data_IF_513938320401
#
_entry.id   IF_513938320401
#
_cell.length_a   1.000
_cell.length_b   1.000
_cell.length_c   1.000
_cell.angle_alpha   90.00
_cell.angle_beta   90.00
_cell.angle_gamma   90.00
#
_symmetry.space_group_name_H-M   'P 1'
#
loop_
_entity.id
_entity.type
_entity.pdbx_description
1 polymer ?
#
# COMPACT_ATOMS: atom_id res chain seq x y z
N UNK A 1 -5.28 -0.39 33.13
CA UNK A 1 -4.56 -2.13 34.09
C UNK A 1 -3.48 -2.83 33.01
N UNK A 2 -3.97 -3.16 31.72
CA UNK A 2 -3.57 -3.76 31.25
C UNK A 2 -2.25 -4.10 31.15
N UNK A 3 -1.49 -2.85 30.66
CA UNK A 3 -0.15 -2.50 30.19
C UNK A 3 0.63 -2.72 31.63
N UNK A 4 0.05 -2.05 33.16
CA UNK A 4 0.81 -2.55 34.24
C UNK A 4 0.72 -4.27 34.71
N UNK A 5 -0.51 -4.66 34.39
CA UNK A 5 -0.53 -6.14 34.45
C UNK A 5 0.50 -6.57 34.36
N UNK A 6 0.56 -6.79 32.83
CA UNK A 6 1.86 -7.31 31.98
C UNK A 6 3.31 -6.88 32.38
N UNK A 7 3.90 -6.16 32.68
CA UNK A 7 4.77 -5.15 33.31
C UNK A 7 4.62 -6.20 34.72
N UNK A 8 3.82 -5.96 35.42
CA UNK A 8 3.80 -6.70 36.60
C UNK A 8 3.84 -8.23 36.91
N UNK A 9 3.34 -9.03 36.02
CA UNK A 9 3.48 -10.28 35.54
C UNK A 9 5.34 -10.54 35.51
N UNK A 10 5.73 -10.04 34.08
CA UNK A 10 6.82 -10.24 33.91
C UNK A 10 8.12 -9.91 34.93
N UNK A 11 8.13 -8.66 35.20
CA UNK A 11 8.96 -8.28 36.22
C UNK A 11 8.87 -9.43 37.22
N UNK A 12 7.64 -9.76 38.03
CA UNK A 12 7.62 -10.77 39.37
C UNK A 12 7.92 -11.85 38.35
N UNK A 13 8.22 -12.49 37.74
CA UNK A 13 8.57 -14.27 37.05
C UNK A 13 10.29 -13.77 36.84
N UNK A 14 10.89 -12.60 36.55
CA UNK A 14 12.23 -11.98 35.94
C UNK A 14 12.63 -10.83 36.68
N UNK A 15 13.17 -10.67 37.97
CA UNK A 15 12.84 -9.63 38.57
C UNK A 15 14.96 -9.62 38.35
N UNK A 16 15.74 -10.06 37.46
CA UNK A 16 17.17 -9.57 37.55
C UNK A 16 17.37 -9.51 35.86
N UNK A 17 16.35 -9.62 35.24
CA UNK A 17 16.24 -9.22 34.26
C UNK A 17 17.59 -10.65 33.30
N UNK A 18 17.44 -11.92 33.64
CA UNK A 18 18.27 -12.78 33.22
C UNK A 18 17.60 -13.41 31.68
N UNK A 19 16.76 -13.52 31.64
CA UNK A 19 15.42 -13.61 30.29
C UNK A 19 14.28 -12.64 29.95
N UNK A 20 13.16 -13.40 30.51
CA UNK A 20 12.04 -12.54 29.88
C UNK A 20 11.84 -11.19 30.10
N UNK A 21 12.16 -10.32 31.06
CA UNK A 21 12.62 -9.21 31.55
C UNK A 21 12.84 -8.16 30.85
N UNK A 22 13.78 -8.93 29.86
CA UNK A 22 15.16 -7.81 28.57
C UNK A 22 13.66 -7.75 27.59
N UNK A 23 12.54 -8.69 27.11
CA UNK A 23 11.65 -8.07 26.37
C UNK A 23 11.03 -6.80 25.92
N UNK A 24 11.01 -6.21 27.82
CA UNK A 24 10.39 -4.80 27.95
C UNK A 24 11.06 -3.93 27.02
N UNK A 25 12.50 -4.47 26.92
CA UNK A 25 13.37 -3.20 26.37
C UNK A 25 13.12 -3.44 24.40
N UNK A 26 11.73 -3.83 23.91
CA UNK A 26 11.69 -3.70 22.45
C UNK A 26 11.70 -2.30 22.41
N UNK A 27 12.33 -1.81 21.45
CA UNK A 27 12.71 -0.47 20.73
C UNK A 27 13.85 0.30 21.76
N UNK A 28 14.49 -0.35 22.71
CA UNK A 28 15.22 0.66 23.39
C UNK A 28 16.46 0.58 23.30
N UNK A 29 17.02 -0.64 22.70
CA UNK A 29 18.51 -1.05 22.37
C UNK A 29 19.02 0.34 21.33
N UNK A 30 18.33 0.46 20.21
CA UNK A 30 18.39 1.74 18.96
C UNK A 30 17.78 2.84 19.73
N UNK A 31 16.89 2.78 20.38
CA UNK A 31 16.14 4.31 20.97
C UNK A 31 17.08 4.78 22.05
N UNK A 32 17.55 4.19 23.05
CA UNK A 32 18.48 4.54 23.84
C UNK A 32 19.99 5.21 23.36
N UNK A 33 20.23 4.63 22.04
CA UNK A 33 21.48 4.83 21.64
C UNK A 33 21.14 6.47 20.94
N UNK A 34 20.04 6.49 20.13
CA UNK A 34 19.59 7.61 19.95
C UNK A 34 19.30 8.70 20.53
N UNK A 35 18.76 8.24 22.11
CA UNK A 35 18.84 9.08 23.24
C UNK A 35 19.51 9.87 23.66
N UNK A 36 20.46 8.50 23.05
CA UNK A 36 22.27 9.26 24.28
C UNK A 36 22.83 10.33 23.41
N UNK A 37 22.52 10.66 21.94
CA UNK A 37 22.66 11.53 21.45
C UNK A 37 22.32 12.90 20.70
N UNK A 38 20.51 12.69 21.22
CA UNK A 38 19.57 14.31 20.88
C UNK A 38 19.26 14.43 22.07
N UNK A 39 19.11 13.44 23.38
CA UNK A 39 18.87 14.17 24.96
C UNK A 39 19.62 15.67 25.05
N UNK A 40 18.60 16.60 25.52
CA UNK A 40 17.59 16.45 25.97
C UNK A 40 16.38 17.12 25.20
N UNK A 41 16.67 17.19 23.67
CA UNK A 41 15.57 17.62 22.76
C UNK A 41 14.66 16.54 22.25
N UNK A 42 15.09 15.61 22.09
CA UNK A 42 13.63 14.53 22.13
C UNK A 42 13.37 13.73 23.65
N UNK A 43 12.43 13.40 23.59
CA UNK A 43 11.91 13.03 24.84
C UNK A 43 12.26 11.34 24.53
N UNK A 44 12.29 10.52 25.98
CA UNK A 44 12.71 9.08 25.47
C UNK A 44 11.53 8.36 24.87
N UNK A 45 10.43 8.60 24.72
CA UNK A 45 9.18 7.44 24.04
C UNK A 45 9.15 7.87 23.08
N UNK A 46 9.99 9.08 22.39
CA UNK A 46 9.70 9.82 21.01
C UNK A 46 11.43 8.97 20.27
N UNK A 47 12.50 8.65 21.22
CA UNK A 47 13.71 7.57 20.47
C UNK A 47 13.44 6.39 20.56
N UNK A 48 12.84 5.93 21.74
CA UNK A 48 11.75 4.54 21.83
C UNK A 48 11.12 4.30 20.45
N UNK A 49 10.16 5.13 19.99
CA UNK A 49 9.36 4.95 18.76
C UNK A 49 10.03 4.76 17.84
N UNK A 50 11.49 5.53 17.46
CA UNK A 50 12.06 5.21 15.81
C UNK A 50 12.78 3.97 16.59
N UNK A 51 13.06 3.33 18.05
CA UNK A 51 14.18 2.24 18.16
C UNK A 51 13.21 1.73 17.74
N UNK A 52 11.34 1.38 17.77
CA UNK A 52 10.48 0.17 17.66
C UNK A 52 10.93 -0.41 16.51
N UNK A 53 10.92 0.42 15.43
CA UNK A 53 10.95 0.57 14.13
C UNK A 53 12.04 0.00 13.59
N UNK A 54 13.42 0.92 13.80
CA UNK A 54 14.83 0.04 13.40
C UNK A 54 14.52 -1.23 14.08
N UNK A 55 14.80 -1.66 15.05
CA UNK A 55 14.47 -3.28 15.44
C UNK A 55 13.46 -4.16 14.95
N UNK A 56 12.22 -3.50 14.97
CA UNK A 56 11.47 -4.66 13.77
C UNK A 56 11.84 -4.74 12.13
N UNK A 57 12.88 -3.23 11.45
CA UNK A 57 13.79 -3.55 10.73
C UNK A 57 14.75 -4.69 10.23
N UNK A 58 15.43 -4.56 11.52
CA UNK A 58 16.27 -5.72 12.01
C UNK A 58 15.52 -6.73 11.56
N UNK A 59 14.63 -7.10 12.47
CA UNK A 59 14.21 -8.65 12.91
C UNK A 59 13.46 -9.04 11.01
N UNK A 60 13.51 -8.43 10.49
CA UNK A 60 12.34 -8.04 8.92
C UNK A 60 13.78 -8.32 8.03
N UNK A 61 14.94 -7.70 8.27
CA UNK A 61 16.12 -8.08 7.34
C UNK A 61 16.35 -9.21 7.68
N UNK A 62 16.32 -9.83 8.95
CA UNK A 62 16.79 -11.23 9.01
C UNK A 62 15.58 -11.96 8.82
N UNK A 63 14.95 -12.06 8.15
CA UNK A 63 13.64 -12.75 7.83
C UNK A 63 12.67 -13.24 8.89
N UNK A 64 12.64 -13.00 9.60
CA UNK A 64 12.02 -13.01 11.53
C UNK A 64 10.26 -12.47 10.84
N UNK A 65 10.44 -11.57 10.40
CA UNK A 65 9.31 -10.31 10.54
C UNK A 65 8.69 -10.14 9.10
N UNK A 66 7.45 -9.93 8.85
CA UNK A 66 7.26 -9.73 7.93
C UNK A 66 6.78 -7.95 7.39
N UNK A 67 7.15 -7.99 6.45
CA UNK A 67 6.72 -6.47 5.98
C UNK A 67 5.62 -5.86 6.66
N UNK A 68 4.37 -6.74 6.16
CA UNK A 68 2.82 -6.41 6.89
C UNK A 68 3.49 -5.95 8.32
N UNK A 69 3.71 -6.80 9.25
CA UNK A 69 3.81 -6.58 10.94
C UNK A 69 4.47 -4.94 10.79
N UNK A 70 5.91 -4.73 10.28
CA UNK A 70 6.68 -3.59 10.26
C UNK A 70 5.73 -2.44 10.12
N UNK A 71 4.73 -2.48 8.97
CA UNK A 71 4.25 -1.39 8.43
C UNK A 71 3.00 -1.21 9.47
N UNK A 72 2.29 -2.32 9.97
CA UNK A 72 1.64 -2.17 10.58
C UNK A 72 1.94 -1.32 12.41
N UNK A 73 3.35 -1.93 12.58
CA UNK A 73 3.97 -1.32 13.87
C UNK A 73 3.68 0.00 13.43
N UNK A 74 4.26 0.54 12.56
CA UNK A 74 4.92 2.14 12.12
C UNK A 74 3.58 3.28 11.72
N UNK A 75 2.31 2.23 11.51
CA UNK A 75 0.88 3.11 11.58
C UNK A 75 0.52 3.44 12.65
N UNK A 76 0.45 2.37 13.64
CA UNK A 76 0.26 2.25 15.15
C UNK A 76 0.99 3.61 15.80
N UNK A 77 2.46 3.51 15.58
CA UNK A 77 2.80 4.66 16.45
C UNK A 77 2.57 5.80 15.71
N UNK A 78 2.84 6.30 14.35
CA UNK A 78 2.34 7.31 13.99
C UNK A 78 0.69 7.65 14.33
N UNK A 79 -0.18 6.53 14.34
CA UNK A 79 -1.72 7.09 14.76
C UNK A 79 -1.46 7.95 16.33
N UNK A 80 -0.64 7.88 16.95
CA UNK A 80 -0.28 7.97 18.49
C UNK A 80 0.52 9.45 18.25
N UNK A 81 0.91 10.06 17.17
CA UNK A 81 1.65 11.01 16.91
C UNK A 81 3.08 11.41 17.26
N UNK A 82 3.30 10.10 17.12
CA UNK A 82 4.85 9.65 17.42
C UNK A 82 5.79 9.65 16.13
N UNK A 83 6.99 10.00 16.23
CA UNK A 83 8.12 10.09 15.10
C UNK A 83 8.61 8.24 14.77
N UNK A 84 8.70 7.69 13.51
CA UNK A 84 9.20 6.64 13.30
C UNK A 84 10.58 6.72 12.41
N UNK A 85 11.07 7.71 12.30
CA UNK A 85 12.08 8.19 11.93
C UNK A 85 13.23 9.29 12.10
N UNK A 86 13.64 9.21 12.13
CA UNK A 86 14.94 10.38 12.68
C UNK A 86 14.86 11.40 10.98
N UNK A 87 14.22 11.38 10.46
CA UNK A 87 13.90 12.08 9.08
C UNK A 87 12.25 12.54 9.07
N UNK A 88 11.77 12.45 10.15
CA UNK A 88 10.47 13.13 10.26
C UNK A 88 10.37 14.58 10.51
N UNK A 89 9.70 15.35 10.09
CA UNK A 89 9.58 16.77 10.22
C UNK A 89 9.32 17.26 11.66
N UNK A 90 8.50 16.48 12.61
CA UNK A 90 8.56 16.43 13.80
C UNK A 90 9.80 16.40 15.04
N UNK A 91 10.73 15.61 14.55
CA UNK A 91 12.15 15.40 15.12
C UNK A 91 13.34 16.63 14.42
N UNK A 92 13.10 16.25 13.24
CA UNK A 92 13.54 17.82 12.57
C UNK A 92 13.98 19.32 13.29
N UNK A 93 12.17 19.27 13.58
CA UNK A 93 12.21 20.66 14.22
C UNK A 93 12.78 21.10 15.94
N UNK A 94 13.15 19.77 16.58
CA UNK A 94 13.54 19.73 17.55
C UNK A 94 15.33 19.47 17.53
N UNK A 95 15.84 18.78 16.87
CA UNK A 95 16.94 18.40 16.97
C UNK A 95 17.88 19.43 15.68
N UNK A 96 17.19 19.87 14.77
CA UNK A 96 17.68 20.62 13.22
C UNK A 96 18.27 19.41 12.83
N UNK A 97 19.44 20.20 12.35
CA UNK A 97 20.61 19.41 11.14
C UNK A 97 21.33 18.16 11.93
N UNK A 98 21.20 17.86 13.12
CA UNK A 98 22.55 17.34 14.03
C UNK A 98 22.28 15.86 13.19
N UNK A 99 23.58 15.31 12.93
CA UNK A 99 23.75 14.16 12.67
C UNK A 99 24.02 13.30 13.85
N UNK A 100 23.33 12.17 13.58
CA UNK A 100 23.73 10.45 14.29
C UNK A 100 24.06 9.71 13.23
N UNK A 101 25.32 9.63 13.48
CA UNK A 101 26.17 9.12 12.59
C UNK A 101 25.70 7.47 13.25
N UNK A 102 26.20 6.61 12.24
CA UNK A 102 25.91 5.03 12.58
C UNK A 102 26.90 4.87 13.66
N UNK A 103 28.03 5.24 13.10
CA UNK A 103 28.93 4.60 14.60
C UNK A 103 29.14 5.26 15.81
N UNK A 104 28.56 6.44 15.58
CA UNK A 104 28.00 6.93 17.20
C UNK A 104 27.19 6.59 17.87
N UNK A 105 26.00 5.61 16.66
CA UNK A 105 24.73 5.04 17.70
C UNK A 105 25.57 3.76 18.34
N UNK A 106 26.52 2.95 16.96
CA UNK A 106 27.23 1.76 17.62
C UNK A 106 28.03 1.82 18.68
N UNK A 107 28.70 2.71 18.92
CA UNK A 107 29.73 3.33 19.96
C UNK A 107 28.74 3.52 21.53
N UNK A 108 27.49 3.91 21.04
CA UNK A 108 26.61 3.99 22.83
C UNK A 108 26.09 2.44 22.60
N UNK A 109 25.16 2.11 21.57
CA UNK A 109 24.79 0.34 21.65
C UNK A 109 26.22 -0.30 22.27
N UNK A 110 27.13 -0.06 22.66
CA UNK A 110 28.54 -1.26 23.27
C UNK A 110 28.42 -1.44 24.10
N UNK A 111 27.56 0.02 25.32
CA UNK A 111 27.57 -0.13 26.80
C UNK A 111 26.18 -0.53 26.91
N UNK A 112 25.02 -0.70 26.23
CA UNK A 112 23.76 -1.41 26.46
C UNK A 112 23.80 -2.67 27.44
N UNK A 113 23.02 -2.46 28.37
CA UNK A 113 23.04 -3.61 29.62
C UNK A 113 22.38 -5.40 29.33
N UNK A 114 21.98 -5.32 28.32
CA UNK A 114 21.49 -6.45 27.49
C UNK A 114 22.39 -7.19 26.61
N UNK A 115 23.90 -6.70 26.46
CA UNK A 115 24.80 -7.21 25.89
C UNK A 115 25.77 -8.22 26.30
N UNK A 116 26.37 -9.22 26.34
CA UNK A 116 26.95 -10.42 26.84
C UNK A 116 28.57 -10.27 25.97
N UNK A 117 29.11 -9.75 26.75
CA UNK A 117 30.84 -9.79 26.36
C UNK A 117 30.67 -8.53 24.76
N UNK A 118 31.10 -8.74 23.49
CA UNK A 118 31.23 -7.58 22.55
C UNK A 118 29.77 -8.28 21.83
N UNK A 119 29.12 -9.17 22.57
CA UNK A 119 27.42 -9.74 21.08
C UNK A 119 26.56 -8.78 21.73
N UNK A 120 26.15 -7.77 21.07
CA UNK A 120 24.78 -7.04 21.10
C UNK A 120 23.39 -7.80 21.19
N UNK A 121 22.63 -7.58 21.73
CA UNK A 121 21.55 -8.27 21.87
C UNK A 121 20.27 -7.50 22.08
N UNK A 122 19.29 -7.58 20.85
CA UNK A 122 18.37 -6.85 20.64
C UNK A 122 16.97 -7.94 20.64
N UNK A 123 15.48 -6.90 20.89
CA UNK A 123 14.33 -7.54 21.07
C UNK A 123 14.11 -7.90 19.64
N UNK A 124 14.14 -9.06 19.19
CA UNK A 124 13.36 -9.27 17.58
C UNK A 124 12.18 -9.53 18.10
N UNK A 125 10.88 -9.14 16.88
CA UNK A 125 9.64 -9.78 16.94
C UNK A 125 9.70 -10.64 15.54
N UNK A 126 9.17 -11.75 15.93
CA UNK A 126 8.59 -12.85 14.73
C UNK A 126 7.00 -12.63 14.56
N UNK A 127 6.11 -11.73 14.90
CA UNK A 127 4.77 -11.30 14.62
C UNK A 127 4.34 -9.85 15.64
N UNK A 128 3.00 -9.21 15.51
CA UNK A 128 2.56 -8.92 16.01
C UNK A 128 2.13 -9.20 17.64
N UNK A 129 2.19 -8.77 18.65
CA UNK A 129 2.16 -9.32 19.74
C UNK A 129 3.44 -10.80 20.39
N UNK A 130 4.07 -11.02 19.11
CA UNK A 130 5.25 -12.30 19.33
C UNK A 130 6.71 -11.83 19.41
N UNK A 131 7.55 -12.36 19.93
CA UNK A 131 8.93 -12.55 20.36
C UNK A 131 9.43 -13.30 19.62
N UNK A 132 11.02 -13.59 18.80
CA UNK A 132 11.40 -14.44 18.15
C UNK A 132 12.16 -15.57 19.15
N UNK A 133 12.69 -15.18 20.36
CA UNK A 133 12.81 -15.53 21.65
C UNK A 133 11.64 -15.21 22.61
N UNK A 134 11.96 -15.77 24.15
CA UNK A 134 11.63 -15.14 24.93
C UNK A 134 13.02 -14.97 26.08
N UNK A 135 13.59 -13.74 24.99
CA UNK A 135 14.93 -13.43 25.79
C UNK A 135 15.58 -12.34 24.56
N UNK A 136 16.11 -10.88 24.50
CA UNK A 136 16.80 -10.42 23.64
C UNK A 136 17.64 -11.32 22.81
N UNK A 137 17.79 -11.52 21.29
CA UNK A 137 18.52 -12.12 20.55
C UNK A 137 19.50 -11.43 20.07
N UNK A 138 20.67 -12.39 19.48
CA UNK A 138 22.10 -11.99 19.63
C UNK A 138 22.40 -11.63 18.06
N UNK A 139 22.34 -10.17 17.43
CA UNK A 139 22.74 -9.55 16.15
C UNK A 139 23.75 -9.01 15.94
N UNK A 140 24.52 -9.35 14.91
CA UNK A 140 26.09 -9.15 14.32
C UNK A 140 25.83 -7.33 14.07
N UNK A 141 27.24 -6.97 14.58
CA UNK A 141 27.18 -5.73 14.22
C UNK A 141 26.64 -4.92 13.09
N UNK A 142 26.77 -5.53 11.82
CA UNK A 142 26.77 -5.70 10.04
C UNK A 142 25.31 -5.44 9.85
N UNK A 143 24.35 -6.11 10.52
CA UNK A 143 23.38 -6.39 10.62
C UNK A 143 22.70 -4.90 10.62
N UNK A 144 22.69 -4.90 11.84
CA UNK A 144 22.68 -3.37 12.52
C UNK A 144 22.86 -2.04 11.74
N UNK A 145 24.13 -2.35 11.68
CA UNK A 145 25.28 -0.88 10.63
C UNK A 145 24.11 -0.94 9.01
N UNK A 146 23.90 -2.26 8.53
CA UNK A 146 23.10 -1.53 7.41
C UNK A 146 21.81 -1.27 7.42
N UNK A 147 21.13 -1.53 8.93
CA UNK A 147 19.58 -1.01 8.81
C UNK A 147 19.55 0.39 9.33
N UNK A 148 20.63 0.78 10.13
CA UNK A 148 20.77 2.41 10.44
C UNK A 148 21.72 2.88 9.55
N UNK A 149 22.24 2.58 8.50
CA UNK A 149 22.75 3.26 7.72
C UNK A 149 21.76 4.22 6.49
N UNK A 150 22.04 5.17 6.10
CA UNK A 150 21.02 6.13 4.99
C UNK A 150 21.52 6.01 3.76
N UNK A 151 22.58 5.03 3.71
CA UNK A 151 23.01 4.42 2.25
C UNK A 151 24.19 2.97 2.32
N UNK A 152 23.56 2.24 1.08
CA UNK A 152 24.51 0.89 0.80
C UNK A 152 25.57 1.42 -0.12
N UNK A 153 26.68 0.03 0.36
CA UNK A 153 27.55 0.46 -0.88
C UNK A 153 27.58 -1.07 -1.22
N UNK A 154 27.25 -1.05 -2.86
CA UNK A 154 26.91 -2.41 -3.43
C UNK A 154 28.43 -2.57 -3.80
N UNK A 155 28.97 -4.03 -3.31
CA UNK A 155 30.37 -4.29 -3.78
C UNK A 155 29.94 -5.80 -4.86
N UNK A 156 30.23 -5.52 -6.15
CA UNK A 156 30.61 -6.49 -7.37
C UNK A 156 30.97 -7.75 -6.73
N UNK A 157 30.74 -9.15 -7.07
CA UNK A 157 31.32 -10.35 -6.61
C UNK A 157 31.01 -11.23 -7.40
N UNK A 158 32.23 -12.41 -8.10
CA UNK A 158 31.76 -12.82 -8.95
C UNK A 158 30.66 -14.19 -8.69
N UNK A 159 29.72 -14.62 -9.40
CA UNK A 159 28.20 -14.69 -9.41
C UNK A 159 28.32 -16.39 -9.95
N UNK A 160 28.33 -17.07 -8.73
CA UNK A 160 28.14 -18.63 -8.56
C UNK A 160 27.11 -18.57 -7.60
N UNK A 161 25.69 -17.57 -8.40
CA UNK A 161 24.80 -18.09 -7.28
C UNK A 161 23.93 -19.42 -7.31
N UNK A 162 23.19 -20.38 -6.62
CA UNK A 162 22.20 -20.73 -6.51
C UNK A 162 20.98 -19.88 -7.24
N UNK A 163 20.32 -20.75 -8.33
CA UNK A 163 19.35 -20.36 -8.87
C UNK A 163 17.94 -19.95 -7.49
N UNK A 164 17.65 -18.92 -7.63
CA UNK A 164 16.89 -18.27 -6.59
C UNK A 164 15.23 -17.92 -6.73
N UNK A 165 14.68 -17.78 -5.99
CA UNK A 165 13.12 -17.52 -6.09
C UNK A 165 12.69 -16.43 -5.59
N UNK A 166 12.08 -15.67 -6.02
CA UNK A 166 11.55 -14.04 -5.27
C UNK A 166 10.53 -13.64 -5.59
N UNK A 167 9.46 -13.38 -4.62
CA UNK A 167 8.31 -12.70 -4.77
C UNK A 167 8.49 -11.20 -4.45
N UNK A 168 8.03 -10.20 -5.40
CA UNK A 168 7.77 -9.28 -4.83
C UNK A 168 7.03 -8.63 -4.51
N UNK A 169 5.79 -7.36 -3.70
CA UNK A 169 5.04 -7.35 -2.88
C UNK A 169 3.79 -7.08 -4.14
N UNK A 170 2.69 -7.36 -3.56
CA UNK A 170 1.33 -6.90 -4.59
C UNK A 170 1.34 -5.57 -5.36
N UNK A 171 0.91 -6.21 -6.48
CA UNK A 171 0.34 -4.40 -7.44
C UNK A 171 0.02 -3.42 -7.17
N UNK A 172 0.34 -2.37 -7.25
CA UNK A 172 -0.50 -1.62 -6.18
C UNK A 172 -1.73 -1.51 -7.26
N UNK A 173 -1.41 -1.47 -8.34
CA UNK A 173 -2.70 -1.16 -9.52
C UNK A 173 -3.69 -2.10 -9.67
N UNK A 174 -3.29 -3.32 -9.16
CA UNK A 174 -4.38 -4.14 -9.40
C UNK A 174 -4.90 -3.84 -7.96
N UNK A 175 -3.99 -3.95 -6.94
CA UNK A 175 -4.92 -3.81 -5.50
C UNK A 175 -5.71 -3.08 -5.18
N UNK A 176 -5.41 -1.79 -5.68
CA UNK A 176 -6.27 -0.38 -5.82
C UNK A 176 -7.86 -0.62 -6.31
N UNK A 177 -7.53 -1.83 -7.35
CA UNK A 177 -8.94 -2.29 -8.33
C UNK A 177 -9.80 -3.16 -7.66
N UNK A 178 -8.81 -3.93 -7.27
CA UNK A 178 -9.28 -5.05 -6.08
C UNK A 178 -10.35 -4.58 -4.97
N UNK A 179 -9.46 -3.59 -4.18
CA UNK A 179 -10.69 -2.68 -3.20
C UNK A 179 -11.75 -2.31 -3.58
N UNK A 180 -12.15 -1.73 -4.77
CA UNK A 180 -13.03 -0.95 -5.36
C UNK A 180 -13.90 -1.92 -5.52
N UNK A 181 -13.69 -2.89 -6.58
CA UNK A 181 -14.56 -4.22 -7.07
C UNK A 181 -15.07 -4.67 -5.64
N UNK A 182 -14.13 -5.35 -4.79
CA UNK A 182 -14.68 -5.85 -3.51
C UNK A 182 -15.41 -5.36 -2.75
N UNK A 183 -15.61 -4.00 -2.56
CA UNK A 183 -16.31 -2.94 -2.01
C UNK A 183 -17.64 -2.99 -2.23
N UNK A 184 -17.32 -2.54 -3.87
CA UNK A 184 -18.79 -2.21 -4.37
C UNK A 184 -19.66 -3.85 -4.93
N UNK A 185 -18.65 -5.01 -5.11
CA UNK A 185 -19.40 -5.64 -5.43
C UNK A 185 -20.68 -6.08 -3.71
N UNK A 186 -21.44 -7.03 -3.60
CA UNK A 186 -22.53 -7.87 -3.12
C UNK A 186 -21.70 -9.22 -2.75
N UNK A 187 -21.56 -9.52 -1.43
CA UNK A 187 -20.89 -10.97 -0.89
C UNK A 187 -19.55 -10.57 -0.31
N UNK A 188 -18.68 -11.14 -0.11
CA UNK A 188 -17.80 -11.99 1.02
C UNK A 188 -16.31 -12.08 -0.16
N UNK A 189 -15.36 -11.07 -0.02
CA UNK A 189 -14.22 -11.46 -0.88
C UNK A 189 -13.08 -11.41 -0.30
N UNK A 190 -12.16 -12.84 -0.14
CA UNK A 190 -10.84 -12.75 0.64
C UNK A 190 -9.94 -12.36 -0.15
N UNK A 191 -9.29 -11.25 -0.16
CA UNK A 191 -7.72 -10.58 -0.58
C UNK A 191 -6.80 -11.19 -0.46
N UNK A 192 -6.00 -12.13 -1.07
CA UNK A 192 -4.63 -11.95 -0.90
C UNK A 192 -3.57 -11.52 -1.51
N UNK A 193 -2.69 -11.31 -1.27
CA UNK A 193 -1.60 -11.00 -2.20
C UNK A 193 -1.50 -8.76 -1.99
N UNK A 194 -2.04 -8.59 -1.01
CA UNK A 194 -2.59 -7.06 -1.04
C UNK A 194 -1.79 -6.57 -0.94
N UNK A 195 -1.08 -5.11 -1.73
CA UNK A 195 0.35 -4.31 -0.91
C UNK A 195 -0.92 -4.07 -0.26
N UNK A 196 0.46 -3.33 1.29
CA UNK A 196 -0.06 -2.94 2.12
C UNK A 196 1.01 -1.78 2.05
N UNK A 197 0.42 -0.65 1.64
CA UNK A 197 0.86 0.45 1.44
C UNK A 197 0.01 1.72 2.15
N UNK A 198 -0.03 3.13 1.95
CA UNK A 198 -0.47 4.24 2.56
C UNK A 198 -1.68 4.47 1.32
N UNK A 199 -1.54 4.52 0.21
CA UNK A 199 -2.48 4.29 -0.66
C UNK A 199 -3.32 3.38 -1.00
N UNK A 200 -3.49 2.07 -0.27
CA UNK A 200 -4.15 0.95 0.30
C UNK A 200 -5.12 1.19 1.21
N UNK A 201 -4.44 1.80 2.65
CA UNK A 201 -4.68 2.11 3.54
C UNK A 201 -6.20 3.42 3.38
N UNK A 202 -5.24 4.73 2.97
CA UNK A 202 -6.54 5.52 2.65
C UNK A 202 -7.93 5.04 2.12
N UNK A 203 -7.50 4.01 0.73
CA UNK A 203 -8.72 3.69 0.06
C UNK A 203 -9.53 3.05 1.36
N UNK A 204 -9.13 1.79 2.02
CA UNK A 204 -9.67 1.38 2.83
C UNK A 204 -10.55 2.21 3.79
N UNK A 205 -9.68 3.06 4.65
CA UNK A 205 -10.57 4.06 5.57
C UNK A 205 -11.83 5.03 4.39
N UNK A 206 -11.68 5.34 3.55
CA UNK A 206 -12.68 6.08 2.45
C UNK A 206 -13.46 5.20 2.51
N UNK A 207 -13.58 4.03 2.03
CA UNK A 207 -14.71 3.03 1.48
C UNK A 207 -15.53 2.35 3.06
N UNK A 208 -14.61 2.74 3.76
CA UNK A 208 -15.62 2.43 5.31
C UNK A 208 -16.45 3.56 5.77
N UNK A 209 -15.87 5.14 5.06
CA UNK A 209 -16.79 6.24 6.20
C UNK A 209 -17.61 6.15 5.00
N UNK A 210 -17.57 5.83 3.55
CA UNK A 210 -18.79 5.64 2.83
C UNK A 210 -19.71 4.43 3.03
N UNK A 211 -19.31 3.47 3.76
CA UNK A 211 -20.52 2.29 3.96
C UNK A 211 -20.41 1.33 2.54
N UNK A 212 -19.35 2.04 2.05
CA UNK A 212 -19.37 0.95 0.80
C UNK A 212 -18.81 -0.85 1.24
N UNK A 213 -18.36 -0.77 2.59
CA UNK A 213 -17.60 -2.24 2.87
C UNK A 213 -16.87 -2.47 3.98
N UNK A 214 -17.49 -3.22 5.10
CA UNK A 214 -16.97 -3.30 6.34
C UNK A 214 -15.29 -4.26 5.96
N UNK A 215 -14.44 -4.31 6.22
CA UNK A 215 -13.09 -5.02 6.29
C UNK A 215 -12.67 -5.58 7.42
N UNK A 216 -12.30 -6.40 6.99
CA UNK A 216 -11.64 -7.75 8.53
C UNK A 216 -10.22 -8.27 8.02
N UNK A 217 -9.38 -8.34 8.95
CA UNK A 217 -7.90 -9.02 8.60
C UNK A 217 -7.90 -10.28 9.36
N UNK A 218 -7.63 -11.62 8.63
CA UNK A 218 -7.06 -12.85 8.92
C UNK A 218 -5.35 -13.11 8.80
N UNK A 219 -5.04 -14.32 8.82
CA UNK A 219 -3.57 -14.63 8.47
C UNK A 219 -2.30 -13.52 9.52
N UNK A 220 -3.03 -13.05 10.53
CA UNK A 220 -1.88 -12.10 10.97
C UNK A 220 -1.51 -10.87 10.00
N UNK A 221 -3.00 -10.55 9.04
CA UNK A 221 -2.71 -9.37 8.42
C UNK A 221 -2.28 -9.76 7.05
N UNK A 222 -2.47 -10.42 6.48
CA UNK A 222 -1.79 -11.46 5.30
C UNK A 222 -3.18 -11.53 4.10
N UNK A 223 -4.73 -12.03 4.45
CA UNK A 223 -5.64 -11.59 4.43
C UNK A 223 -6.27 -10.49 4.35
N UNK A 224 -7.10 -10.20 3.42
CA UNK A 224 -7.98 -8.73 3.62
C UNK A 224 -9.48 -9.35 3.54
N UNK A 225 -10.15 -9.41 4.62
CA UNK A 225 -11.61 -9.73 4.26
C UNK A 225 -12.09 -9.04 3.68
N UNK A 226 -13.28 -8.59 2.93
CA UNK A 226 -13.85 -7.47 2.20
C UNK A 226 -15.09 -7.79 2.34
N UNK A 227 -15.91 -7.32 2.79
CA UNK A 227 -17.52 -7.62 2.91
C UNK A 227 -18.09 -6.66 2.52
N UNK A 228 -18.38 -7.10 1.01
CA UNK A 228 -19.14 -5.66 0.00
C UNK A 228 -20.57 -5.37 0.24
N UNK A 229 -20.70 -3.84 -0.20
CA UNK A 229 -22.15 -3.68 0.38
C UNK A 229 -23.23 -3.33 -0.77
N UNK A 230 -22.82 -3.87 -1.94
CA UNK A 230 -23.17 -3.95 -3.51
C UNK A 230 -23.52 -2.59 -4.03
N UNK A 231 -22.58 -1.39 -3.55
CA UNK A 231 -22.52 0.04 -4.09
C UNK A 231 -23.57 0.37 -3.40
N UNK A 232 -23.96 0.04 -2.11
CA UNK A 232 -24.90 1.04 -1.63
C UNK A 232 -23.95 1.25 -0.48
N UNK A 233 -23.81 2.87 -0.90
CA UNK A 233 -23.28 4.09 0.30
C UNK A 233 -23.97 5.23 0.97
N UNK A 234 -23.17 5.90 1.57
CA UNK A 234 -24.02 6.92 2.55
C UNK A 234 -22.94 8.63 2.34
N UNK A 235 -23.01 9.79 2.46
CA UNK A 235 -22.55 10.52 2.35
C UNK A 235 -21.50 10.24 3.88
N UNK A 236 -19.91 10.79 3.87
CA UNK A 236 -19.75 10.43 4.83
C UNK A 236 -19.67 11.71 5.98
N UNK A 237 -19.46 11.44 7.39
CA UNK A 237 -19.77 12.36 8.56
C UNK A 237 -18.34 13.52 7.98
N UNK A 238 -17.44 13.03 7.57
CA UNK A 238 -16.24 14.13 7.89
C UNK A 238 -15.47 13.75 6.26
N UNK A 239 -14.62 14.70 5.84
CA UNK A 239 -13.71 14.71 4.67
C UNK A 239 -13.16 13.47 4.21
N UNK A 240 -12.62 12.94 3.34
CA UNK A 240 -12.22 11.90 2.76
C UNK A 240 -11.00 12.19 2.30
N UNK A 241 -9.86 12.02 3.67
CA UNK A 241 -8.26 12.42 3.58
C UNK A 241 -7.35 11.16 3.30
N UNK A 242 -6.94 11.60 1.64
CA UNK A 242 -6.39 10.73 0.73
C UNK A 242 -4.86 10.89 0.52
N UNK A 243 -4.40 11.37 2.14
CA UNK A 243 -3.02 11.62 1.10
C UNK A 243 -2.55 12.27 0.36
N UNK A 244 -1.76 11.98 -0.35
CA UNK A 244 -0.76 11.89 -2.07
C UNK A 244 -1.29 10.66 -2.63
N UNK A 245 -2.37 9.75 -2.04
CA UNK A 245 -2.31 8.85 -2.82
C UNK A 245 -3.44 9.10 -4.34
N UNK A 246 -2.77 8.78 -5.27
CA UNK A 246 -2.92 9.40 -6.63
C UNK A 246 -4.20 8.70 -7.43
N UNK A 247 -3.89 7.28 -7.28
CA UNK A 247 -5.26 6.53 -7.59
C UNK A 247 -6.25 6.29 -6.84
N UNK A 248 -6.07 6.52 -5.29
CA UNK A 248 -7.21 6.41 -4.16
C UNK A 248 -7.85 7.89 -5.16
N UNK A 249 -7.38 8.91 -4.76
CA UNK A 249 -7.95 10.41 -4.95
C UNK A 249 -8.75 10.34 -6.61
N UNK A 250 -8.49 9.22 -7.08
CA UNK A 250 -9.21 9.64 -8.99
C UNK A 250 -10.14 8.70 -8.72
N UNK A 251 -9.91 6.89 -8.39
CA UNK A 251 -11.23 6.04 -8.05
C UNK A 251 -12.03 6.35 -7.19
N UNK A 252 -11.94 6.76 -5.88
CA UNK A 252 -13.08 7.81 -4.89
C UNK A 252 -13.85 8.73 -5.46
N UNK A 253 -13.11 9.23 -6.59
CA UNK A 253 -13.55 10.79 -7.14
C UNK A 253 -14.89 10.09 -8.02
N UNK A 254 -14.81 9.16 -8.46
CA UNK A 254 -15.76 8.65 -9.76
C UNK A 254 -16.95 7.58 -8.38
N UNK A 255 -16.59 7.17 -7.21
CA UNK A 255 -16.81 6.00 -6.53
C UNK A 255 -17.63 7.26 -5.66
N UNK A 256 -17.50 8.33 -5.06
CA UNK A 256 -18.43 9.27 -4.41
C UNK A 256 -19.80 9.60 -5.08
N UNK A 257 -19.37 9.52 -7.03
CA UNK A 257 -20.66 9.96 -7.57
C UNK A 257 -22.20 9.13 -7.32
N UNK A 258 -21.35 7.88 -7.08
CA UNK A 258 -22.39 6.53 -7.11
C UNK A 258 -23.29 6.93 -5.85
N UNK A 259 -23.09 7.81 -4.25
CA UNK A 259 -23.26 8.19 -3.02
C UNK A 259 -24.57 8.50 -3.47
N UNK A 260 -25.95 7.86 -3.19
CA UNK A 260 -27.05 8.42 -2.74
C UNK A 260 -27.35 10.15 -2.51
N UNK A 261 -28.32 10.65 -2.57
CA UNK A 261 -28.02 11.85 -1.66
C UNK A 261 -29.17 11.58 -0.54
N UNK A 262 -29.05 12.32 0.74
CA UNK A 262 -29.72 12.08 1.81
C UNK A 262 -30.74 12.97 1.75
N UNK A 263 -31.45 13.16 2.96
CA UNK A 263 -32.69 14.11 3.27
C UNK A 263 -32.09 15.56 3.78
N UNK A 264 -31.23 15.40 3.84
CA UNK A 264 -30.36 16.91 3.88
C UNK A 264 -29.48 17.06 2.55
N UNK A 265 -30.14 18.01 1.83
CA UNK A 265 -29.52 18.53 0.62
C UNK A 265 -28.38 19.54 0.99
N UNK A 266 -27.73 20.05 2.26
CA UNK A 266 -26.64 20.35 2.21
C UNK A 266 -25.33 19.68 2.32
N UNK A 267 -25.74 18.29 2.55
CA UNK A 267 -24.34 17.13 2.86
C UNK A 267 -24.08 17.08 1.73
N UNK A 268 -22.57 16.62 1.41
CA UNK A 268 -21.74 16.56 0.60
C UNK A 268 -20.40 15.45 0.79
N UNK A 269 -19.64 15.13 -0.53
CA UNK A 269 -18.84 14.21 -0.48
C UNK A 269 -17.60 15.23 -0.30
N UNK A 270 -16.77 15.49 0.79
CA UNK A 270 -15.62 16.00 0.39
C UNK A 270 -14.10 15.66 0.35
N UNK A 271 -13.76 15.15 -0.75
CA UNK A 271 -12.47 14.51 -0.97
C UNK A 271 -10.88 15.44 -0.85
N UNK A 272 -9.97 15.17 -0.09
CA UNK A 272 -9.33 15.96 -0.10
C UNK A 272 -7.41 15.25 0.87
N UNK A 273 -6.75 15.56 0.30
CA UNK A 273 -5.45 15.22 0.85
C UNK A 273 -4.39 16.42 1.72
N UNK A 274 -3.18 15.82 1.12
CA UNK A 274 -2.23 16.64 1.88
C UNK A 274 -1.75 17.83 0.58
N UNK A 275 -0.87 18.82 1.26
CA UNK A 275 -0.62 19.82 0.45
C UNK A 275 0.27 19.34 -0.94
N UNK A 276 0.52 18.37 -1.15
CA UNK A 276 1.01 17.57 -2.68
C UNK A 276 -0.19 17.31 -3.68
N UNK A 277 -1.14 16.32 -2.81
CA UNK A 277 -2.51 16.21 -3.64
C UNK A 277 -3.09 17.45 -3.97
N UNK A 278 -3.26 18.71 -3.53
CA UNK A 278 -3.73 20.00 -3.68
C UNK A 278 -3.46 20.32 -4.92
N UNK A 279 -2.26 20.03 -5.82
CA UNK A 279 -1.90 20.43 -6.72
C UNK A 279 -1.57 19.55 -7.58
N UNK A 280 -2.37 18.03 -7.73
CA UNK A 280 -2.14 16.93 -8.62
C UNK A 280 -3.40 17.30 -9.52
N UNK A 281 -3.20 16.77 -10.78
CA UNK A 281 -4.09 17.41 -11.69
C UNK A 281 -5.42 16.16 -11.39
N UNK A 282 -6.33 16.32 -11.67
CA UNK A 282 -7.78 15.96 -11.72
C UNK A 282 -8.61 16.44 -12.85
N UNK A 283 -8.31 17.66 -13.82
CA UNK A 283 -9.59 18.24 -14.13
C UNK A 283 -10.07 17.16 -15.19
N UNK A 284 -9.14 16.45 -16.27
CA UNK A 284 -10.21 15.62 -17.52
C UNK A 284 -11.26 14.46 -16.94
N UNK A 285 -11.05 14.09 -15.83
CA UNK A 285 -11.65 13.27 -14.91
C UNK A 285 -12.89 13.92 -14.09
N UNK A 286 -13.00 15.29 -13.93
CA UNK A 286 -13.82 16.00 -13.12
C UNK A 286 -14.77 16.29 -14.57
N UNK A 287 -14.16 16.85 -15.27
CA UNK A 287 -14.85 17.56 -17.18
C UNK A 287 -15.76 16.29 -16.87
N UNK A 288 -15.24 14.76 -17.45
CA UNK A 288 -15.96 13.49 -18.05
C UNK A 288 -17.00 13.53 -16.98
N UNK A 289 -17.10 13.78 -15.76
CA UNK A 289 -18.18 13.12 -14.74
C UNK A 289 -19.08 13.92 -14.84
N UNK A 290 -18.79 15.63 -15.00
CA UNK A 290 -20.02 16.68 -15.23
C UNK A 290 -20.26 16.93 -16.22
N UNK A 291 -19.53 16.42 -17.45
CA UNK A 291 -20.49 16.29 -19.04
C UNK A 291 -21.59 15.24 -18.86
N UNK A 292 -21.04 14.00 -17.83
CA UNK A 292 -22.48 13.10 -17.78
C UNK A 292 -23.61 13.45 -16.72
N UNK A 293 -23.56 14.70 -16.29
CA UNK A 293 -24.12 15.30 -15.13
C UNK A 293 -24.35 14.84 -13.84
N UNK A 294 -23.07 14.72 -13.35
CA UNK A 294 -22.41 14.65 -12.08
C UNK A 294 -22.20 15.70 -11.91
N UNK A 295 -22.52 16.63 -10.31
CA UNK A 295 -22.29 17.77 -9.69
C UNK A 295 -20.99 17.61 -8.81
N UNK A 296 -19.78 18.18 -9.81
CA UNK A 296 -18.63 18.00 -8.69
C UNK A 296 -18.22 19.68 -9.02
N UNK A 297 -17.41 20.28 -7.61
CA UNK A 297 -16.99 21.23 -7.05
C UNK A 297 -15.31 21.37 -6.76
N UNK A 298 -14.07 22.08 -7.66
CA UNK A 298 -13.42 22.65 -6.96
C UNK A 298 -13.36 23.50 -5.34
N UNK A 299 -12.39 23.22 -4.44
CA UNK A 299 -12.86 23.70 -3.15
C UNK A 299 -11.74 24.73 -3.05
N UNK A 300 -11.22 24.35 -3.55
CA UNK A 300 -9.53 25.23 -3.89
C UNK A 300 -8.97 26.29 -4.76
N UNK A 301 -8.82 24.63 -5.61
CA UNK A 301 -7.71 25.46 -6.85
C UNK A 301 -8.39 24.96 -8.38
N UNK A 302 -8.49 25.19 -8.74
CA UNK A 302 -8.91 24.37 -9.89
C UNK A 302 -8.36 23.62 -10.75
N UNK A 303 -9.15 22.36 -11.10
CA UNK A 303 -8.43 21.23 -11.57
C UNK A 303 -7.57 19.99 -10.44
N UNK A 304 -7.94 20.58 -9.47
CA UNK A 304 -7.18 19.79 -8.47
C UNK A 304 -8.16 19.27 -7.17
N UNK A 305 -7.13 18.75 -6.21
CA UNK A 305 -8.13 18.53 -4.76
C UNK A 305 -7.82 19.56 -3.62
N UNK A 306 -8.87 20.38 -2.94
CA UNK A 306 -9.68 19.21 -2.44
C UNK A 306 -11.32 19.58 -3.71
N UNK A 307 -11.90 18.36 -3.90
CA UNK A 307 -13.47 18.07 -4.78
C UNK A 307 -14.12 17.71 -3.69
N UNK A 308 -15.59 18.96 -4.06
CA UNK A 308 -17.06 18.74 -3.65
C UNK A 308 -17.79 17.70 -4.57
N UNK A 309 -18.34 16.71 -4.19
CA UNK A 309 -19.26 16.01 -4.81
C UNK A 309 -20.51 16.07 -4.10
N UNK A 310 -21.24 16.42 -5.08
CA UNK A 310 -22.76 16.83 -4.24
C UNK A 310 -23.48 15.55 -4.57
N UNK A 311 -24.19 14.81 -4.00
CA UNK A 311 -25.04 13.68 -4.85
C UNK A 311 -26.46 13.99 -5.53
N UNK A 312 -26.62 13.45 -6.20
CA UNK A 312 -27.73 13.44 -6.84
C UNK A 312 -28.53 12.01 -7.15
N UNK A 313 -30.12 12.53 -7.60
CA UNK A 313 -30.86 11.40 -7.44
C UNK A 313 -30.70 10.17 -8.61
N UNK A 314 -29.93 10.64 -9.49
CA UNK A 314 -29.36 9.39 -10.86
C UNK A 314 -27.84 9.20 -10.39
N UNK A 315 -26.99 9.07 -9.76
CA UNK A 315 -25.79 9.09 -9.28
C UNK A 315 -25.03 9.18 -10.46
N UNK A 316 -24.59 8.44 -11.01
CA UNK A 316 -23.45 8.71 -12.81
C UNK A 316 -24.87 8.27 -13.74
N UNK A 317 -25.33 9.01 -14.44
CA UNK A 317 -26.57 8.76 -15.37
C UNK A 317 -26.03 7.60 -16.35
N UNK A 318 -24.87 7.41 -16.71
CA UNK A 318 -24.90 6.12 -17.62
C UNK A 318 -24.95 7.12 -19.28
N UNK A 319 -24.98 6.07 -20.48
CA UNK A 319 -24.69 6.90 -21.88
C UNK A 319 -23.17 6.75 -22.13
N UNK A 320 -23.15 8.06 -23.53
CA UNK A 320 -21.70 8.36 -23.79
C UNK A 320 -21.04 9.21 -23.02
N UNK A 321 -19.95 8.11 -22.43
CA UNK A 321 -19.14 9.19 -21.94
C UNK A 321 -17.79 9.60 -22.80
N UNK A 322 -16.89 10.47 -23.31
CA UNK A 322 -16.10 10.79 -23.84
C UNK A 322 -14.71 11.07 -23.06
N UNK A 323 -14.01 10.62 -23.26
CA UNK A 323 -12.05 11.08 -22.97
C UNK A 323 -11.10 10.85 -23.71
N UNK A 324 -10.33 11.79 -23.67
CA UNK A 324 -9.50 11.60 -24.77
C UNK A 324 -8.39 10.41 -24.42
N UNK A 325 -7.64 9.88 -25.66
CA UNK A 325 -7.11 8.95 -25.56
C UNK A 325 -5.71 8.86 -25.16
N UNK A 326 -4.72 10.20 -24.94
CA UNK A 326 -3.73 10.06 -24.23
C UNK A 326 -3.81 10.39 -22.56
N UNK A 327 -4.76 10.58 -22.47
CA UNK A 327 -5.02 10.98 -20.87
C UNK A 327 -4.86 9.54 -19.87
N UNK A 328 -4.44 9.79 -18.14
CA UNK A 328 -4.15 9.31 -17.57
C UNK A 328 -5.42 7.94 -17.53
N UNK A 329 -4.44 6.28 -17.15
CA UNK A 329 -5.53 5.39 -17.45
C UNK A 329 -5.94 5.09 -16.32
N UNK A 330 -5.74 6.13 -14.61
CA UNK A 330 -6.37 6.37 -13.64
C UNK A 330 -7.73 6.90 -13.97
N UNK A 331 -8.18 7.71 -14.89
CA UNK A 331 -9.49 8.37 -15.15
C UNK A 331 -10.49 7.58 -15.63
N UNK A 332 -9.60 6.61 -16.71
CA UNK A 332 -10.83 5.55 -17.74
C UNK A 332 -10.89 4.50 -16.75
N UNK A 333 -9.99 3.78 -15.77
CA UNK A 333 -10.48 2.84 -14.75
C UNK A 333 -11.28 3.21 -13.90
N UNK A 334 -10.84 4.56 -13.60
CA UNK A 334 -12.40 4.96 -12.62
C UNK A 334 -13.57 4.70 -13.16
N UNK A 335 -13.90 5.57 -14.18
CA UNK A 335 -15.53 5.66 -15.05
C UNK A 335 -15.61 3.66 -15.17
N UNK A 336 -14.59 2.91 -15.65
CA UNK A 336 -15.11 1.24 -15.89
C UNK A 336 -15.08 0.86 -14.87
N UNK A 337 -14.79 1.17 -13.73
CA UNK A 337 -15.17 0.41 -12.11
C UNK A 337 -16.59 0.87 -11.79
N UNK A 338 -16.97 2.05 -11.92
CA UNK A 338 -18.19 2.49 -12.04
C UNK A 338 -19.23 2.49 -12.43
N UNK A 339 -19.14 2.49 -13.71
CA UNK A 339 -19.70 2.08 -14.96
C UNK A 339 -20.76 1.32 -14.60
N UNK A 340 -20.89 -0.05 -14.21
CA UNK A 340 -21.92 -0.54 -13.94
C UNK A 340 -23.20 -0.18 -13.11
N UNK A 341 -22.96 0.81 -12.25
CA UNK A 341 -23.87 1.37 -11.69
C UNK A 341 -24.40 2.83 -11.95
N UNK A 342 -24.51 2.76 -12.79
CA UNK A 342 -25.00 4.00 -13.67
C UNK A 342 -26.19 3.48 -13.51
N UNK A 343 -27.55 5.00 -13.20
CA UNK A 343 -28.78 4.57 -12.55
C UNK A 343 -29.63 4.72 -14.01
N UNK A 344 -29.70 5.21 -15.66
CA UNK A 344 -30.52 5.75 -16.23
C UNK A 344 -30.42 4.69 -17.79
N UNK A 345 -29.17 4.41 -17.87
CA UNK A 345 -28.73 3.72 -18.87
C UNK A 345 -27.27 2.85 -18.73
N UNK A 346 -26.86 1.51 -19.79
CA UNK A 346 -25.59 1.21 -20.22
C UNK A 346 -24.70 2.51 -20.47
N UNK A 347 -23.43 1.86 -19.43
CA UNK A 347 -22.47 3.41 -20.47
C UNK A 347 -21.30 2.79 -21.91
N UNK A 348 -21.58 3.85 -22.80
CA UNK A 348 -20.58 3.85 -23.95
C UNK A 348 -19.43 4.57 -23.34
N UNK A 349 -18.33 3.85 -22.98
CA UNK A 349 -17.16 4.58 -23.13
C UNK A 349 -16.31 4.79 -24.16
N UNK A 350 -16.11 5.68 -24.46
CA UNK A 350 -15.36 6.45 -25.89
C UNK A 350 -14.05 7.02 -25.41
N UNK A 351 -13.17 6.43 -26.11
CA UNK A 351 -11.58 7.00 -26.16
C UNK A 351 -11.14 7.88 -27.44
N UNK A 352 -11.60 9.21 -27.40
CA UNK A 352 -10.95 10.19 -28.72
C UNK A 352 -9.92 10.13 -29.00
N UNK A 353 -8.91 10.51 -29.99
CA UNK A 353 -8.02 11.07 -30.28
C UNK A 353 -7.04 9.63 -30.78
N UNK A 354 -6.10 9.68 -30.94
CA UNK A 354 -4.68 9.10 -31.52
C UNK A 354 -4.51 7.43 -30.54
N UNK A 355 -3.12 7.35 -30.39
CA UNK A 355 -2.93 5.54 -29.60
C UNK A 355 -3.29 6.07 -28.15
N UNK A 356 -4.15 5.15 -27.95
CA UNK A 356 -4.63 4.61 -26.54
C UNK A 356 -3.35 4.38 -25.74
N UNK A 357 -2.60 5.00 -24.79
CA UNK A 357 -1.31 4.97 -23.85
C UNK A 357 -1.72 4.35 -23.18
N UNK A 358 -3.35 4.37 -22.61
CA UNK A 358 -3.43 3.72 -21.22
C UNK A 358 -4.25 1.86 -21.44
N UNK A 359 -3.85 1.81 -22.50
CA UNK A 359 -4.21 0.60 -23.32
C UNK A 359 -4.62 -0.89 -22.26
N UNK A 360 -2.75 -0.90 -21.66
CA UNK A 360 -2.92 -2.29 -20.50
C UNK A 360 -3.39 -1.90 -19.49
N UNK A 361 -3.83 -0.82 -18.66
CA UNK A 361 -4.56 -0.71 -17.87
C UNK A 361 -5.98 -1.11 -18.09
N UNK A 362 -6.48 -0.50 -19.11
CA UNK A 362 -8.30 -0.72 -19.63
C UNK A 362 -8.26 -2.19 -19.45
N UNK A 363 -7.58 -2.94 -20.22
CA UNK A 363 -7.99 -4.38 -20.54
C UNK A 363 -7.39 -4.82 -18.88
N UNK A 364 -6.23 -5.01 -18.09
CA UNK A 364 -6.00 -5.09 -16.82
C UNK A 364 -7.53 -5.03 -15.82
N UNK A 365 -8.11 -3.60 -16.33
CA UNK A 365 -9.57 -3.45 -15.40
C UNK A 365 -11.08 -4.27 -15.95
N UNK A 366 -11.09 -4.23 -17.36
CA UNK A 366 -11.79 -5.33 -18.13
C UNK A 366 -11.69 -6.56 -17.57
N UNK A 367 -10.58 -7.44 -17.32
CA UNK A 367 -10.70 -8.50 -16.61
C UNK A 367 -10.74 -8.47 -15.55
N UNK A 368 -10.32 -7.60 -14.66
CA UNK A 368 -10.89 -7.63 -13.29
C UNK A 368 -12.26 -7.35 -13.11
N UNK A 369 -12.80 -6.69 -13.78
CA UNK A 369 -14.52 -6.70 -14.39
C UNK A 369 -14.92 -8.10 -14.33
N UNK A 370 -14.58 -8.88 -15.11
CA UNK A 370 -15.08 -10.27 -15.60
C UNK A 370 -14.86 -10.57 -14.16
N UNK A 371 -13.72 -11.01 -13.26
CA UNK A 371 -13.52 -11.86 -12.50
C UNK A 371 -14.41 -11.41 -11.22
N UNK A 372 -15.08 -10.22 -11.51
CA UNK A 372 -16.12 -9.90 -10.37
C UNK A 372 -17.47 -10.12 -10.65
N UNK A 373 -17.54 -10.80 -11.93
CA UNK A 373 -18.89 -11.44 -12.96
C UNK A 373 -19.21 -10.22 -13.59
N UNK A 374 -18.66 -9.07 -13.76
CA UNK A 374 -19.30 -7.85 -15.03
C UNK A 374 -18.13 -8.13 -16.82
N UNK A 375 -18.84 -8.08 -17.45
CA UNK A 375 -18.32 -8.56 -18.63
C UNK A 375 -18.72 -6.86 -19.64
N UNK A 376 -17.63 -6.76 -19.98
CA UNK A 376 -17.31 -5.56 -21.06
C UNK A 376 -17.31 -5.93 -22.04
N UNK A 377 -17.53 -5.59 -22.69
CA UNK A 377 -17.85 -5.46 -24.49
C UNK A 377 -17.15 -4.23 -25.23
N UNK A 378 -15.55 -5.04 -25.53
CA UNK A 378 -14.78 -3.67 -26.61
C UNK A 378 -15.62 -3.98 -27.77
N UNK A 379 -15.55 -2.70 -28.43
CA UNK A 379 -15.91 -2.36 -29.76
C UNK A 379 -15.23 -1.31 -30.26
N UNK A 380 -15.44 -1.48 -31.86
CA UNK A 380 -14.48 -0.89 -32.82
C UNK A 380 -14.24 0.46 -32.61
N UNK A 381 -13.10 1.39 -32.33
CA UNK A 381 -12.30 2.62 -32.53
C UNK A 381 -12.53 3.12 -30.75
N UNK A 382 -11.75 2.11 -30.29
CA UNK A 382 -11.07 2.57 -28.96
C UNK A 382 -12.67 2.88 -27.95
N UNK A 383 -13.79 2.24 -28.42
CA UNK A 383 -15.35 2.15 -27.56
C UNK A 383 -15.41 0.85 -26.28
N UNK A 384 -16.43 1.20 -25.74
CA UNK A 384 -16.29 0.36 -24.62
C UNK A 384 -17.53 0.04 -24.24
N UNK A 385 -18.34 -0.76 -24.10
CA UNK A 385 -20.02 -0.68 -23.83
C UNK A 385 -19.88 -1.42 -22.79
N UNK A 386 -20.51 -0.70 -21.34
CA UNK A 386 -20.69 -1.57 -20.11
C UNK A 386 -22.14 -1.62 -19.74
N UNK A 387 -22.35 -2.91 -19.29
CA UNK A 387 -23.42 -3.26 -18.83
C UNK A 387 -23.97 -2.61 -17.58
N UNK A 388 -25.16 -2.11 -16.87
CA UNK A 388 -25.54 -1.64 -16.17
C UNK A 388 -25.88 -3.30 -15.21
N UNK A 389 -25.25 -3.05 -13.85
CA UNK A 389 -25.75 -3.85 -13.19
C UNK A 389 -24.76 -4.16 -11.97
N UNK A 390 -24.57 -4.91 -10.89
CA UNK A 390 -23.26 -5.00 -9.60
C UNK A 390 -22.54 -5.95 -9.69
N UNK A 391 -21.67 -5.83 -9.37
CA UNK A 391 -20.37 -6.84 -9.04
C UNK A 391 -21.14 -8.06 -8.05
N UNK A 392 -20.22 -9.23 -8.31
CA UNK A 392 -20.84 -10.69 -7.40
C UNK A 392 -19.16 -10.97 -7.13
N UNK A 393 -19.40 -10.38 -5.48
CA UNK A 393 -17.68 -10.70 -5.47
C UNK A 393 -17.51 -12.14 -5.24
N UNK A 394 -15.99 -12.49 -5.94
CA UNK A 394 -15.69 -14.39 -5.88
C UNK A 394 -15.09 -14.27 -4.55
N UNK A 395 -15.34 -15.98 -4.32
CA UNK A 395 -15.10 -16.29 -2.53
C UNK A 395 -13.50 -15.93 -2.06
N UNK A 396 -12.20 -15.66 -3.32
CA UNK A 396 -10.98 -15.08 -3.15
C UNK A 396 -10.90 -14.80 -4.19
N UNK A 397 -10.12 -13.24 -3.81
CA UNK A 397 -9.07 -12.57 -4.98
C UNK A 397 -7.46 -12.88 -5.31
N UNK A 398 -6.44 -13.49 -5.72
CA UNK A 398 -5.08 -13.10 -5.92
C UNK A 398 -5.19 -12.46 -6.49
N UNK A 399 -4.00 -11.13 -5.38
CA UNK A 399 -3.54 -9.78 -6.33
C UNK A 399 -2.38 -10.79 -6.68
N UNK A 400 -2.01 -10.14 -7.64
CA UNK A 400 -0.51 -10.76 -8.69
C UNK A 400 0.56 -9.85 -7.89
N UNK A 401 1.52 -10.28 -8.06
CA UNK A 401 3.21 -9.73 -7.37
C UNK A 401 2.94 -8.50 -8.39
N UNK A 402 3.81 -7.08 -7.79
CA UNK A 402 4.24 -6.10 -8.95
C UNK A 402 5.16 -6.24 -9.71
N UNK A 403 4.58 -6.45 -11.24
CA UNK A 403 5.23 -7.03 -12.30
C UNK A 403 7.03 -5.70 -12.88
N UNK A 404 6.37 -4.52 -12.25
CA UNK A 404 7.46 -3.40 -12.38
C UNK A 404 8.71 -3.88 -11.25
N UNK A 405 8.07 -3.76 -10.28
CA UNK A 405 9.04 -4.66 -8.95
C UNK A 405 9.64 -5.92 -9.16
N UNK A 406 9.43 -6.47 -10.32
CA UNK A 406 9.39 -8.11 -10.56
C UNK A 406 10.86 -7.95 -11.80
N UNK A 407 10.38 -6.47 -12.36
CA UNK A 407 11.84 -6.43 -13.01
C UNK A 407 13.22 -6.47 -13.21
N UNK A 408 13.46 -6.06 -11.29
CA UNK A 408 14.87 -5.76 -10.78
C UNK A 408 15.33 -7.10 -10.90
N UNK A 409 14.56 -8.35 -9.69
CA UNK A 409 15.64 -9.30 -9.60
C UNK A 409 15.85 -9.89 -10.64
N UNK A 410 14.62 -10.19 -11.62
CA UNK A 410 15.01 -10.66 -13.06
C UNK A 410 16.09 -10.05 -13.95
N UNK A 411 16.22 -8.14 -13.97
CA UNK A 411 17.67 -7.58 -14.11
C UNK A 411 18.55 -8.38 -13.92
N UNK A 412 18.66 -8.42 -12.59
CA UNK A 412 19.66 -9.14 -11.71
C UNK A 412 20.59 -10.34 -12.36
N UNK A 413 19.49 -11.54 -12.60
CA UNK A 413 19.75 -12.67 -12.95
C UNK A 413 20.03 -12.40 -14.20
N UNK A 414 19.53 -11.40 -15.70
CA UNK A 414 20.12 -11.46 -16.85
C UNK A 414 21.85 -10.31 -17.01
N UNK A 415 21.60 -9.30 -16.00
CA UNK A 415 23.31 -8.99 -15.83
C UNK A 415 24.53 -9.83 -15.35
N UNK A 416 24.16 -10.81 -14.47
CA UNK A 416 24.68 -11.67 -13.82
C UNK A 416 25.36 -13.08 -14.50
N UNK A 417 24.42 -13.63 -15.61
CA UNK A 417 24.40 -14.84 -15.90
C UNK A 417 23.82 -15.99 -14.92
N UNK A 418 22.99 -15.41 -13.96
CA UNK A 418 22.04 -16.20 -13.37
C UNK A 418 20.90 -16.89 -13.70
N UNK A 419 19.78 -17.18 -12.23
CA UNK A 419 18.30 -17.65 -12.86
C UNK A 419 18.00 -16.62 -11.43
N UNK A 420 16.77 -16.59 -11.57
CA UNK A 420 16.07 -16.12 -11.15
C UNK A 420 14.51 -16.67 -11.47
N UNK A 421 13.95 -17.04 -10.68
CA UNK A 421 12.17 -17.78 -11.13
C UNK A 421 11.47 -16.52 -9.75
N UNK A 422 10.67 -15.50 -10.49
CA UNK A 422 9.08 -14.49 -10.06
C UNK A 422 8.09 -15.53 -9.57
N UNK A 423 7.54 -16.33 -8.91
CA UNK A 423 6.33 -17.48 -8.69
C UNK A 423 5.36 -16.53 -8.47
N UNK A 424 5.18 -15.52 -8.81
CA UNK A 424 3.27 -15.09 -8.93
C UNK A 424 2.94 -14.28 -10.43
N UNK A 425 4.28 -14.37 -11.01
CA UNK A 425 3.82 -13.69 -12.81
C UNK A 425 4.24 -14.30 -13.51
N UNK A 426 3.53 -14.33 -14.05
CA UNK A 426 3.44 -16.18 -15.46
C UNK A 426 2.67 -14.93 -17.06
N UNK A 427 2.80 -15.75 -17.71
CA UNK A 427 1.97 -15.39 -18.77
C UNK A 427 0.35 -15.16 -19.10
N UNK A 428 -0.31 -15.64 -17.99
CA UNK A 428 -1.57 -14.86 -17.53
C UNK A 428 -1.77 -13.73 -17.08
N UNK A 429 -0.38 -13.00 -16.37
CA UNK A 429 -0.31 -11.43 -16.03
C UNK A 429 -1.55 -10.53 -16.48
N UNK A 430 -2.33 -9.64 -15.91
CA UNK A 430 -2.95 -8.60 -16.25
C UNK A 430 -1.93 -7.45 -16.26
N UNK A 431 -0.73 -7.19 -15.78
CA UNK A 431 0.32 -6.14 -16.19
C UNK A 431 1.13 -6.42 -17.06
N UNK A 432 0.91 -4.83 -18.38
CA UNK A 432 2.00 -4.76 -18.88
C UNK A 432 3.35 -4.76 -18.75
N UNK A 433 4.04 -4.31 -17.74
CA UNK A 433 5.18 -4.33 -17.55
C UNK A 433 5.78 -6.24 -17.47
N UNK A 434 4.51 -7.02 -16.88
CA UNK A 434 4.90 -8.15 -17.07
C UNK A 434 5.44 -8.89 -18.32
N UNK A 435 5.64 -8.20 -19.46
CA UNK A 435 6.02 -8.59 -20.80
C UNK A 435 7.73 -7.94 -20.87
N UNK A 436 7.94 -7.84 -20.10
CA UNK A 436 9.35 -7.57 -19.67
C UNK A 436 10.39 -8.77 -20.07
N UNK A 437 10.19 -10.00 -19.64
CA UNK A 437 10.87 -11.10 -19.48
C UNK A 437 10.76 -11.25 -20.95
N UNK A 438 9.76 -11.43 -21.48
CA UNK A 438 9.54 -11.98 -22.97
C UNK A 438 10.02 -10.64 -23.81
N UNK A 439 10.07 -9.82 -24.33
CA UNK A 439 9.75 -8.83 -24.93
C UNK A 439 11.18 -8.06 -24.61
N UNK A 440 12.27 -8.07 -23.86
CA UNK A 440 13.46 -7.62 -23.32
C UNK A 440 14.22 -8.44 -22.83
N UNK A 441 14.20 -9.48 -22.24
CA UNK A 441 15.15 -9.93 -21.32
C UNK A 441 15.20 -11.49 -22.62
N UNK A 442 14.50 -11.90 -22.81
CA UNK A 442 14.85 -13.08 -24.18
C UNK A 442 15.70 -12.05 -25.58
N UNK A 443 15.16 -11.48 -26.21
CA UNK A 443 16.25 -10.92 -26.71
C UNK A 443 16.97 -10.06 -26.65
N UNK A 444 17.65 -10.25 -25.21
CA UNK A 444 18.66 -9.53 -24.75
C UNK A 444 19.91 -10.99 -24.57
N UNK A 445 19.29 -12.09 -25.17
CA UNK A 445 19.75 -13.15 -24.74
C UNK A 445 19.54 -14.08 -23.51
N UNK A 446 18.39 -14.03 -22.83
CA UNK A 446 18.48 -14.80 -21.86
C UNK A 446 17.43 -15.85 -22.38
N UNK A 447 17.53 -16.96 -21.79
CA UNK A 447 16.22 -18.42 -21.39
C UNK A 447 15.13 -17.81 -20.47
N UNK A 448 14.12 -17.40 -21.16
CA UNK A 448 13.22 -17.21 -20.29
C UNK A 448 11.90 -18.46 -20.48
N UNK A 449 11.60 -19.09 -19.36
CA UNK A 449 10.52 -19.86 -19.16
C UNK A 449 9.31 -19.24 -18.49
N UNK A 450 8.24 -19.17 -18.83
CA UNK A 450 6.61 -18.87 -18.28
C UNK A 450 5.74 -20.25 -18.39
N UNK A 451 5.49 -19.94 -16.89
CA UNK A 451 3.89 -20.59 -16.72
C UNK A 451 2.81 -19.59 -16.76
N UNK A 452 1.53 -19.95 -16.79
CA UNK A 452 0.84 -19.14 -16.42
C UNK A 452 0.36 -18.25 -15.17
N UNK A 453 1.32 -18.76 -14.09
CA UNK A 453 1.53 -17.84 -13.15
C UNK A 453 3.78 -17.20 -12.92
N UNK A 454 4.18 -18.04 -13.13
CA UNK A 454 5.15 -18.13 -13.19
C UNK A 454 6.37 -17.69 -14.58
N UNK A 455 7.36 -16.90 -14.04
CA UNK A 455 8.53 -16.67 -15.02
C UNK A 455 9.59 -16.62 -14.56
N UNK A 456 10.58 -17.40 -14.88
CA UNK A 456 12.02 -17.77 -15.21
C UNK A 456 12.78 -17.14 -16.07
#
# INVERSE_FOLDING_TARGET
MASVAVKSYVVTHDERETGMRGLLNFGHSIGHAIEGLVTPKLLHGECVAIGMIKEAEIARHCGFLSQVAVGRLTRCIQAYGLPVTMEDKFVKNYIGNQYCSVDELMRILRVDKKNVGSQKRIVMLSGIGKTLEQKPSNISDDIIRKVLAASVVVHPRPVNLPPVTLSPPGSKSISNRALVLAALGQGTCRLTGLLHSDDTQVMLTALTKLGAATFEWENNGDTLVVHGNGGKMHIPDSELYLGNAGTAARFLTTVSVLVPPSSDPAQKTILTGNARMKQRPIAPLVEALTANGSVLKYVESQGCLPLEVTPFSHGLAGGEIQLAASISSQYVSSILLCAPYATKEPVTLVLTGGQVISQPYIDMTIAMMKSFGVTVEALPNNTYRIPQGSYTNPAAYLVEADASSATYPLAIAAITGTTCTVPNIGSASLQGDAGFAVNVLRPMGCTVVQTETSTT
#
